data_IF_445334136267
#
_entry.id   IF_445334136267
#
_cell.length_a   1.000
_cell.length_b   1.000
_cell.length_c   1.000
_cell.angle_alpha   90.00
_cell.angle_beta   90.00
_cell.angle_gamma   90.00
#
_symmetry.space_group_name_H-M   'P 1'
#
loop_
_entity.id
_entity.type
_entity.pdbx_description
1 polymer ?
#
# COMPACT_ATOMS: atom_id res chain seq x y z
N UNK A 1 -15.06 19.28 -13.13
CA UNK A 1 -13.81 18.23 -13.03
C UNK A 1 -12.93 18.91 -11.80
N UNK A 2 -12.51 20.75 -12.16
CA UNK A 2 -11.98 21.44 -10.98
C UNK A 2 -12.81 21.35 -9.31
N UNK A 3 -14.15 21.62 -9.58
CA UNK A 3 -15.05 21.59 -8.31
C UNK A 3 -14.82 20.11 -7.20
N UNK A 4 -14.92 19.31 -8.45
CA UNK A 4 -14.90 17.78 -7.86
C UNK A 4 -13.46 17.27 -6.97
N UNK A 5 -12.40 17.81 -7.77
CA UNK A 5 -11.01 17.70 -7.07
C UNK A 5 -10.99 18.43 -6.06
N UNK A 6 -11.25 19.97 -5.42
CA UNK A 6 -11.73 20.56 -4.29
C UNK A 6 -12.24 19.83 -3.74
N UNK A 7 -13.04 18.96 -3.82
CA UNK A 7 -14.34 17.85 -2.76
C UNK A 7 -13.25 16.90 -2.09
N UNK A 8 -12.44 16.23 -3.41
CA UNK A 8 -11.99 15.48 -2.57
C UNK A 8 -10.08 15.48 -2.19
N UNK A 9 -9.58 16.36 -2.14
CA UNK A 9 -8.15 17.29 -2.50
C UNK A 9 -7.52 16.36 -1.40
N UNK A 10 -8.70 17.16 0.05
CA UNK A 10 -8.23 16.28 1.67
C UNK A 10 -7.85 14.62 1.31
N UNK A 11 -8.58 13.82 0.78
CA UNK A 11 -8.21 12.50 0.44
C UNK A 11 -6.68 12.46 -0.27
N UNK A 12 -7.08 13.08 -1.50
CA UNK A 12 -5.67 12.71 -2.12
C UNK A 12 -4.43 13.07 -1.21
N UNK A 13 -4.09 14.52 -0.73
CA UNK A 13 -2.91 14.61 -0.11
C UNK A 13 -3.42 13.63 0.85
N UNK A 14 -4.46 12.98 1.85
CA UNK A 14 -3.84 11.92 2.43
C UNK A 14 -3.41 10.96 2.16
N UNK A 15 -3.70 10.43 1.01
CA UNK A 15 -3.27 9.35 0.72
C UNK A 15 -1.84 9.85 -0.41
N UNK A 16 -1.17 10.70 -0.78
CA UNK A 16 0.32 11.15 -1.13
C UNK A 16 1.22 11.27 -0.01
N UNK A 17 0.81 11.65 1.56
CA UNK A 17 1.64 12.09 2.86
C UNK A 17 1.74 10.43 3.25
N UNK A 18 0.46 9.65 2.99
CA UNK A 18 0.40 8.61 4.06
C UNK A 18 1.22 6.99 2.99
N UNK A 19 1.39 7.31 2.01
CA UNK A 19 2.20 6.87 0.87
C UNK A 19 3.77 6.81 0.67
N UNK A 20 4.07 8.11 1.07
CA UNK A 20 5.56 8.56 1.26
C UNK A 20 5.67 7.95 2.56
N UNK A 21 5.21 7.94 3.51
CA UNK A 21 5.74 7.62 4.60
C UNK A 21 5.71 6.15 4.65
N UNK A 22 4.78 5.51 4.02
CA UNK A 22 4.38 4.24 4.29
C UNK A 22 5.63 3.14 3.45
N UNK A 23 5.80 4.11 2.36
CA UNK A 23 6.93 3.73 1.63
C UNK A 23 8.48 3.93 1.83
N UNK A 24 8.30 4.53 2.69
CA UNK A 24 9.78 4.95 3.39
C UNK A 24 10.13 3.66 4.19
N UNK A 25 9.07 3.37 5.13
CA UNK A 25 9.15 2.50 6.01
C UNK A 25 9.13 1.00 5.72
N UNK A 26 8.85 0.56 4.72
CA UNK A 26 9.42 -0.61 4.19
C UNK A 26 10.48 -0.62 3.43
N UNK A 27 11.05 0.93 2.87
CA UNK A 27 12.45 0.54 2.32
C UNK A 27 13.56 0.19 3.36
N UNK A 28 13.29 0.55 4.89
CA UNK A 28 14.31 0.29 5.91
C UNK A 28 13.73 -1.08 6.74
N UNK A 29 12.35 -1.31 6.76
CA UNK A 29 12.68 -2.72 7.24
C UNK A 29 12.84 -3.75 7.40
N UNK A 30 13.48 -4.02 6.30
CA UNK A 30 14.28 -5.84 6.01
C UNK A 30 15.47 -4.90 6.68
N UNK A 31 16.31 -3.80 6.42
CA UNK A 31 17.26 -3.49 7.49
C UNK A 31 17.38 -3.66 8.95
N UNK A 32 16.15 -3.20 9.12
CA UNK A 32 15.93 -2.64 10.45
C UNK A 32 15.84 -4.20 11.25
N UNK A 33 15.60 -5.02 10.78
CA UNK A 33 15.60 -6.54 11.67
C UNK A 33 16.93 -6.80 11.64
N UNK A 34 17.84 -6.86 10.52
CA UNK A 34 19.00 -7.08 10.68
C UNK A 34 19.67 -5.74 11.79
N UNK A 35 19.74 -4.98 11.95
CA UNK A 35 20.25 -3.89 12.73
C UNK A 35 19.68 -4.32 14.09
N UNK A 36 18.63 -5.01 14.52
CA UNK A 36 17.88 -5.18 15.88
C UNK A 36 18.12 -6.71 16.24
N UNK A 37 17.98 -7.61 15.30
CA UNK A 37 18.04 -8.98 15.89
C UNK A 37 19.42 -9.81 15.46
N UNK A 38 19.85 -9.38 14.37
CA UNK A 38 21.18 -10.12 13.68
C UNK A 38 20.59 -11.82 13.08
N UNK A 39 19.09 -11.94 13.17
CA UNK A 39 18.55 -12.89 12.68
C UNK A 39 17.99 -13.19 11.56
N UNK A 40 18.53 -13.22 10.03
CA UNK A 40 18.17 -13.32 8.94
C UNK A 40 16.85 -13.99 8.37
N UNK A 41 16.35 -15.10 9.42
CA UNK A 41 15.26 -15.59 8.90
C UNK A 41 13.66 -14.96 9.66
N UNK A 42 14.27 -14.43 10.41
CA UNK A 42 12.99 -12.85 11.31
C UNK A 42 12.43 -11.78 10.20
N UNK A 43 13.43 -11.86 8.84
CA UNK A 43 13.28 -10.54 7.92
C UNK A 43 11.78 -10.11 7.46
N UNK A 44 10.95 -11.35 7.42
CA UNK A 44 9.68 -11.29 6.77
C UNK A 44 8.70 -10.84 7.84
N UNK A 45 8.91 -11.16 9.05
CA UNK A 45 8.28 -10.96 10.28
C UNK A 45 7.34 -9.08 10.45
N UNK A 46 8.50 -8.28 10.04
CA UNK A 46 7.90 -6.35 10.15
C UNK A 46 6.46 -6.91 8.99
N UNK A 47 6.93 -7.18 7.89
CA UNK A 47 5.99 -6.85 7.00
C UNK A 47 4.65 -7.60 7.04
N UNK A 48 4.80 -8.90 7.33
CA UNK A 48 3.72 -10.12 7.62
C UNK A 48 3.01 -9.34 8.55
N UNK A 49 3.30 -8.48 9.84
CA UNK A 49 2.60 -8.01 11.02
C UNK A 49 2.14 -6.81 10.63
N UNK A 50 2.70 -5.73 9.45
CA UNK A 50 2.58 -4.54 8.91
C UNK A 50 0.59 -5.09 7.84
N UNK A 51 0.62 -5.93 7.45
CA UNK A 51 -0.34 -6.73 6.70
C UNK A 51 -1.67 -7.36 7.76
N UNK A 52 -1.14 -8.05 8.84
CA UNK A 52 -1.97 -8.29 9.83
C UNK A 52 -2.49 -7.05 10.28
N UNK A 53 -1.73 -5.78 10.76
CA UNK A 53 -2.19 -4.78 11.62
C UNK A 53 -3.04 -4.19 10.58
N UNK A 54 -3.03 -3.84 9.12
CA UNK A 54 -3.93 -3.21 7.92
C UNK A 54 -5.03 -4.27 7.70
N UNK A 55 -5.39 -5.53 8.01
CA UNK A 55 -6.35 -6.25 8.40
C UNK A 55 -7.00 -5.65 9.72
N UNK A 56 -6.19 -5.53 11.00
CA UNK A 56 -7.23 -5.22 11.86
C UNK A 56 -7.18 -3.54 11.89
N UNK A 57 -6.95 -3.08 11.40
CA UNK A 57 -6.98 -1.12 10.92
C UNK A 57 -8.43 -1.25 10.34
N UNK A 58 -8.72 -1.96 9.24
CA UNK A 58 -9.90 -2.03 8.72
C UNK A 58 -11.15 -2.35 9.41
N UNK A 59 -11.15 -2.76 10.28
CA UNK A 59 -12.20 -3.27 11.56
C UNK A 59 -11.93 -2.15 12.49
N UNK A 60 -11.45 -1.03 12.77
CA UNK A 60 -11.38 -0.24 13.69
C UNK A 60 -11.92 0.68 13.15
N UNK A 61 -11.06 1.21 11.62
CA UNK A 61 -11.91 1.85 10.89
C UNK A 61 -13.58 1.91 10.70
N UNK A 62 -13.81 0.50 10.52
CA UNK A 62 -15.57 0.40 10.79
C UNK A 62 -16.19 0.63 12.10
N UNK A 63 -15.30 0.12 12.60
CA UNK A 63 -16.00 1.29 14.53
C UNK A 63 -15.90 1.88 14.41
N UNK A 64 -14.90 2.73 14.27
CA UNK A 64 -14.91 4.71 14.02
C UNK A 64 -15.95 4.98 13.25
N UNK A 65 -16.28 4.55 12.16
CA UNK A 65 -16.95 5.19 11.05
C UNK A 65 -18.66 5.37 11.37
N UNK A 66 -18.54 3.96 12.16
CA UNK A 66 -20.23 3.75 12.59
C UNK A 66 -20.52 4.86 13.78
N UNK A 67 -19.10 5.09 14.68
CA UNK A 67 -19.36 5.84 16.06
C UNK A 67 -19.51 7.58 15.77
N UNK A 68 -18.36 7.97 14.60
CA UNK A 68 -18.65 9.25 14.58
C UNK A 68 -18.54 9.55 13.11
N UNK A 69 -17.43 9.33 12.10
CA UNK A 69 -18.15 9.89 10.77
C UNK A 69 -16.54 9.18 9.96
N UNK A 70 -16.96 8.98 9.08
CA UNK A 70 -15.80 8.28 8.05
C UNK A 70 -14.62 9.11 7.72
N UNK A 71 -14.83 10.14 7.67
CA UNK A 71 -13.54 10.84 7.60
C UNK A 71 -13.03 10.83 9.26
N UNK A 72 -13.38 11.17 10.21
CA UNK A 72 -13.08 11.59 11.58
C UNK A 72 -12.31 9.72 11.45
N UNK A 73 -13.14 9.08 11.31
CA UNK A 73 -12.09 7.39 11.41
C UNK A 73 -10.96 7.54 10.52
N UNK A 74 -10.84 7.85 9.28
CA UNK A 74 -9.83 8.20 8.71
C UNK A 74 -8.20 8.68 9.20
N UNK A 75 -9.09 10.09 9.65
CA UNK A 75 -7.85 10.80 10.38
C UNK A 75 -7.26 9.97 11.90
N UNK A 76 -8.36 9.61 12.58
CA UNK A 76 -7.69 8.83 13.74
C UNK A 76 -7.13 7.22 13.28
N UNK A 77 -7.31 6.61 12.31
CA UNK A 77 -6.38 5.45 11.81
C UNK A 77 -5.06 6.05 11.20
N UNK A 78 -4.73 6.89 10.39
CA UNK A 78 -3.58 7.54 10.06
C UNK A 78 -2.68 7.70 11.43
N UNK A 79 -3.23 8.59 12.46
CA UNK A 79 -2.86 8.92 13.75
C UNK A 79 -2.36 7.79 14.50
N UNK A 80 -3.00 6.92 14.06
CA UNK A 80 -2.65 5.55 15.18
C UNK A 80 -1.25 5.02 14.19
N UNK A 81 -1.55 5.22 12.75
CA UNK A 81 -0.66 5.10 12.13
C UNK A 81 0.80 5.77 12.37
N UNK A 82 0.46 7.08 12.25
CA UNK A 82 1.88 7.74 12.63
C UNK A 82 2.42 7.33 14.43
N UNK A 83 1.59 7.07 15.43
CA UNK A 83 2.10 6.56 16.96
C UNK A 83 2.93 5.27 16.50
N UNK A 84 2.64 4.12 15.42
CA UNK A 84 3.09 3.20 14.86
C UNK A 84 4.77 3.51 14.37
N UNK A 85 4.75 4.81 13.25
CA UNK A 85 5.99 4.60 13.58
C UNK A 85 7.21 5.72 14.32
N UNK A 86 6.83 6.23 15.51
CA UNK A 86 7.50 6.24 16.60
C UNK A 86 7.57 5.41 17.26
N UNK A 87 6.70 4.28 17.37
CA UNK A 87 7.13 2.93 18.19
C UNK A 87 8.82 2.47 17.10
N UNK A 88 8.44 2.48 15.84
CA UNK A 88 9.63 2.11 14.57
C UNK A 88 10.57 2.28 15.42
N UNK A 89 10.84 4.10 15.39
CA UNK A 89 11.84 5.16 16.05
C UNK A 89 12.64 4.56 17.18
N UNK A 90 11.24 4.42 18.02
CA UNK A 90 12.11 3.90 19.47
C UNK A 90 12.97 2.18 19.80
N UNK A 91 12.51 1.35 18.55
CA UNK A 91 12.77 0.12 18.50
C UNK A 91 13.99 0.30 17.91
N UNK A 92 14.14 1.43 16.72
CA UNK A 92 15.94 1.01 16.70
C UNK A 92 16.57 2.26 17.89
N UNK A 93 16.30 2.62 18.33
CA UNK A 93 17.38 3.26 19.43
C UNK A 93 17.40 2.50 20.86
N UNK A 94 16.35 1.43 21.29
CA UNK A 94 16.37 0.28 21.94
C UNK A 94 17.03 -1.03 22.04
N UNK A 95 17.27 -1.01 20.32
CA UNK A 95 17.52 -2.34 20.13
C UNK A 95 16.58 -3.61 20.40
N UNK A 96 15.07 -3.08 20.47
CA UNK A 96 14.30 -4.04 20.47
C UNK A 96 13.22 -4.58 19.72
N UNK A 97 13.49 -5.44 18.97
CA UNK A 97 12.88 -6.45 18.16
C UNK A 97 11.27 -6.60 18.26
N UNK A 98 10.88 -6.65 19.71
CA UNK A 98 9.74 -6.86 20.01
C UNK A 98 8.69 -5.23 19.13
N UNK A 99 9.55 -4.33 19.79
CA UNK A 99 8.75 -2.57 19.35
C UNK A 99 9.29 -2.92 17.89
N UNK A 100 9.74 -3.60 17.25
CA UNK A 100 9.87 -2.94 15.82
C UNK A 100 8.49 -3.88 14.89
N UNK A 101 8.49 -5.04 15.91
CA UNK A 101 7.37 -5.50 15.84
C UNK A 101 6.03 -5.24 15.87
N UNK A 102 5.81 -4.77 16.82
CA UNK A 102 4.95 -3.81 17.66
C UNK A 102 4.19 -2.69 16.97
N UNK A 103 5.58 -1.86 16.39
CA UNK A 103 5.35 -0.83 15.24
C UNK A 103 4.89 -0.95 14.26
N UNK A 104 5.68 -2.20 13.39
CA UNK A 104 5.42 -2.64 12.28
C UNK A 104 3.82 -3.16 11.68
N UNK A 105 3.27 -3.64 12.85
CA UNK A 105 1.70 -3.71 13.22
C UNK A 105 1.16 -2.44 13.22
N UNK A 106 1.56 -1.24 14.13
CA UNK A 106 0.62 -0.46 14.41
C UNK A 106 0.39 0.74 13.52
N UNK A 107 1.91 0.60 12.45
CA UNK A 107 1.64 1.61 11.15
C UNK A 107 1.00 0.93 10.18
N UNK A 108 0.80 -0.68 9.97
CA UNK A 108 0.29 -1.30 9.13
C UNK A 108 -1.85 -0.75 9.51
N UNK A 109 -2.13 -0.98 10.78
CA UNK A 109 -3.62 -0.15 11.16
C UNK A 109 -3.38 1.12 10.47
N UNK A 110 -2.92 2.01 10.05
CA UNK A 110 -2.67 3.27 9.73
C UNK A 110 -2.79 2.98 8.45
N UNK A 111 -2.13 2.24 7.49
CA UNK A 111 -1.97 2.16 6.26
C UNK A 111 -3.60 1.45 5.69
N UNK A 112 -4.36 0.87 6.61
CA UNK A 112 -5.72 0.72 6.22
C UNK A 112 -6.89 1.70 5.91
N UNK A 113 -6.14 2.43 6.66
CA UNK A 113 -6.85 4.18 5.92
C UNK A 113 -6.39 4.78 4.76
N UNK A 114 -5.39 4.64 4.18
CA UNK A 114 -4.31 4.52 3.01
C UNK A 114 -5.80 3.96 1.93
N UNK A 115 -5.87 2.83 2.26
CA UNK A 115 -6.21 2.08 1.42
C UNK A 115 -8.17 2.40 1.79
N UNK A 116 -8.79 3.08 2.80
CA UNK A 116 -10.04 3.79 2.49
C UNK A 116 -9.81 4.87 1.77
N UNK A 117 -9.12 5.75 1.76
CA UNK A 117 -8.88 6.99 1.74
C UNK A 117 -9.27 7.12 0.44
N UNK A 118 -8.97 6.09 -0.79
CA UNK A 118 -9.00 5.35 -1.84
C UNK A 118 -10.43 5.49 -2.51
N UNK A 119 -11.17 4.83 -1.19
CA UNK A 119 -12.78 4.10 -1.59
C UNK A 119 -13.76 5.59 -1.47
N UNK A 120 -13.24 6.22 0.20
CA UNK A 120 -13.36 7.60 0.33
C UNK A 120 -13.55 8.51 -0.94
N UNK A 121 -12.50 8.92 -1.76
CA UNK A 121 -12.78 9.85 -2.97
C UNK A 121 -13.77 9.17 -3.64
N UNK A 122 -14.14 8.32 -4.14
CA UNK A 122 -15.18 7.95 -4.80
C UNK A 122 -17.08 7.69 -4.16
N UNK A 123 -16.45 7.97 -2.63
CA UNK A 123 -18.13 8.16 -2.09
C UNK A 123 -18.55 9.40 -2.34
N UNK A 124 -16.86 10.57 -1.65
CA UNK A 124 -17.48 12.18 -1.87
C UNK A 124 -17.64 12.88 -3.41
N UNK A 125 -17.07 12.14 -4.16
CA UNK A 125 -17.60 12.81 -5.96
C UNK A 125 -18.64 12.14 -6.39
N UNK A 126 -18.93 13.14 -7.27
CA UNK A 126 -20.22 13.15 -8.39
C UNK A 126 -20.37 11.85 -8.90
N UNK A 127 -21.57 11.32 -9.10
CA UNK A 127 -22.00 9.83 -9.56
C UNK A 127 -20.96 9.96 -10.97
N UNK A 128 -21.01 11.10 -12.16
CA UNK A 128 -19.97 11.14 -13.07
C UNK A 128 -18.61 10.70 -12.52
N UNK A 129 -18.19 11.18 -11.72
CA UNK A 129 -16.99 11.32 -11.24
C UNK A 129 -16.09 10.27 -10.29
N UNK A 130 -17.00 9.27 -9.95
CA UNK A 130 -16.72 8.11 -8.81
C UNK A 130 -15.30 7.36 -9.73
N UNK A 131 -15.12 6.77 -10.59
CA UNK A 131 -13.95 5.66 -11.09
C UNK A 131 -13.30 6.98 -11.10
N UNK A 132 -13.30 8.17 -11.72
CA UNK A 132 -11.90 8.69 -12.06
C UNK A 132 -11.39 9.18 -10.51
N UNK A 133 -12.57 9.47 -9.54
CA UNK A 133 -11.76 9.89 -7.83
C UNK A 133 -11.14 8.87 -7.63
N UNK A 134 -11.54 7.60 -7.68
CA UNK A 134 -11.00 6.43 -6.90
C UNK A 134 -9.88 5.99 -7.81
N UNK A 135 -9.43 6.25 -9.28
CA UNK A 135 -8.32 6.39 -9.76
C UNK A 135 -7.52 7.45 -9.32
N UNK A 136 -8.10 8.45 -9.74
CA UNK A 136 -6.89 9.47 -8.98
C UNK A 136 -6.47 9.61 -7.92
N UNK A 137 -6.96 8.82 -6.67
CA UNK A 137 -6.39 8.43 -5.51
C UNK A 137 -5.65 7.20 -5.60
N UNK A 138 -5.86 6.12 -6.08
CA UNK A 138 -4.79 5.07 -6.20
C UNK A 138 -3.46 5.89 -7.32
N UNK A 139 -3.75 6.87 -7.85
CA UNK A 139 -2.31 7.24 -8.86
C UNK A 139 -1.68 8.07 -7.90
N UNK A 140 -2.11 8.68 -6.68
CA UNK A 140 -1.46 9.70 -6.01
C UNK A 140 -0.33 8.83 -5.15
N UNK A 141 -0.36 7.77 -4.99
CA UNK A 141 0.47 6.80 -4.14
C UNK A 141 1.80 6.95 -5.19
N UNK A 142 1.84 7.17 -6.10
CA UNK A 142 2.92 7.63 -7.35
C UNK A 142 4.09 8.66 -6.31
N UNK A 143 3.49 9.42 -5.33
CA UNK A 143 4.03 10.45 -4.96
C UNK A 143 4.70 9.20 -4.12
N UNK A 144 4.36 9.01 -3.11
CA UNK A 144 4.89 7.28 -2.06
C UNK A 144 6.65 6.83 -2.88
N UNK A 145 5.97 6.86 -4.21
CA UNK A 145 7.15 5.87 -4.97
C UNK A 145 8.00 6.66 -5.43
N UNK A 146 8.05 8.04 -5.55
CA UNK A 146 9.22 9.11 -5.70
C UNK A 146 9.49 9.61 -4.72
N UNK A 147 8.94 10.17 -3.46
CA UNK A 147 9.32 10.55 -2.65
C UNK A 147 10.13 9.62 -1.42
N UNK A 148 9.11 8.90 -1.31
CA UNK A 148 9.05 8.23 0.37
C UNK A 148 10.60 7.80 -0.06
N UNK A 149 11.47 6.31 -0.88
CA UNK A 149 12.62 5.76 -0.65
C UNK A 149 13.56 6.99 -1.04
N UNK A 150 13.60 7.89 -2.18
CA UNK A 150 14.49 9.05 -2.03
C UNK A 150 14.60 9.54 -0.92
N UNK A 151 13.80 9.82 -0.35
CA UNK A 151 13.95 10.75 1.16
C UNK A 151 14.76 10.36 1.75
N UNK A 152 14.79 8.76 2.29
CA UNK A 152 15.56 7.88 2.78
C UNK A 152 16.91 7.76 2.15
N UNK A 153 16.85 7.84 1.20
CA UNK A 153 18.57 7.74 0.99
C UNK A 153 19.19 9.41 1.14
N UNK A 154 18.19 10.21 0.94
CA UNK A 154 19.69 11.51 0.49
C UNK A 154 19.31 12.16 2.32
N UNK A 155 18.77 11.70 3.51
CA UNK A 155 18.72 12.00 4.69
C UNK A 155 19.63 10.74 5.28
N UNK A 156 19.87 10.02 5.20
CA UNK A 156 20.58 8.59 5.77
C UNK A 156 21.72 9.25 6.41
N UNK A 157 22.27 9.29 5.97
CA UNK A 157 23.81 9.84 6.57
C UNK A 157 23.82 11.43 7.71
N UNK A 158 22.68 11.97 7.53
CA UNK A 158 22.63 12.86 8.78
C UNK A 158 21.96 12.34 9.89
N UNK A 159 20.80 11.30 9.68
CA UNK A 159 20.35 10.06 11.05
C UNK A 159 21.52 9.38 11.32
N UNK A 160 22.20 8.96 10.49
CA UNK A 160 23.34 8.20 10.90
C UNK A 160 24.38 8.97 12.01
N UNK A 161 24.13 10.16 11.89
CA UNK A 161 25.19 11.32 12.38
C UNK A 161 24.64 11.43 14.01
N UNK A 162 23.68 11.65 13.74
CA UNK A 162 22.38 11.86 15.24
C UNK A 162 22.37 11.12 15.64
N UNK A 163 21.99 9.96 15.00
CA UNK A 163 21.20 8.93 15.97
C UNK A 163 21.60 7.65 15.76
N UNK A 164 23.02 7.49 15.35
CA UNK A 164 23.43 6.06 15.33
C UNK A 164 23.17 4.97 14.27
N UNK A 165 22.21 5.90 13.49
CA UNK A 165 21.31 4.76 12.51
C UNK A 165 20.77 5.44 11.82
N UNK A 166 21.59 5.12 10.23
CA UNK A 166 20.82 5.19 9.24
C UNK A 166 18.98 5.43 8.82
N UNK A 167 18.51 4.74 9.52
CA UNK A 167 17.56 3.51 8.91
C UNK A 167 16.10 4.29 9.86
N UNK A 168 16.83 5.00 10.94
CA UNK A 168 15.62 6.31 11.35
C UNK A 168 14.88 6.58 10.81
N UNK A 169 15.43 7.37 9.95
CA UNK A 169 14.72 8.48 8.68
C UNK A 169 13.70 8.01 7.93
N UNK A 170 13.69 6.47 7.68
CA UNK A 170 12.28 5.99 7.12
C UNK A 170 11.17 5.80 8.04
N UNK A 171 11.60 5.59 9.19
CA UNK A 171 10.09 5.75 9.95
C UNK A 171 9.79 6.97 10.76
N UNK A 172 11.02 8.19 11.03
CA UNK A 172 10.55 9.51 11.14
C UNK A 172 9.71 10.23 9.58
N UNK A 173 9.86 9.62 8.47
CA UNK A 173 8.91 10.06 7.62
C UNK A 173 7.94 9.09 7.45
N UNK A 174 7.88 7.85 7.75
CA UNK A 174 6.61 7.35 7.97
C UNK A 174 5.65 8.16 9.07
N UNK A 175 6.48 8.33 10.11
CA UNK A 175 5.42 9.18 11.09
C UNK A 175 5.21 10.58 10.62
N UNK A 176 5.82 11.01 10.16
CA UNK A 176 5.55 12.43 9.61
C UNK A 176 4.17 12.21 8.38
N UNK A 177 4.75 11.50 7.41
CA UNK A 177 3.77 11.05 6.87
C UNK A 177 2.02 10.77 6.77
N UNK A 178 1.91 10.23 8.26
CA UNK A 178 0.75 9.69 8.29
C UNK A 178 0.03 10.47 9.03
N UNK A 179 0.60 11.21 10.16
CA UNK A 179 0.16 12.57 10.69
C UNK A 179 0.13 13.57 10.03
N UNK A 180 0.43 14.09 9.04
CA UNK A 180 0.44 14.73 7.64
C UNK A 180 -1.00 14.27 7.17
N UNK A 181 -1.12 13.26 6.11
CA UNK A 181 -2.35 12.17 6.52
C UNK A 181 -3.55 12.97 7.11
N UNK A 182 -3.60 12.95 8.35
CA UNK A 182 -4.99 12.74 9.46
C UNK A 182 -4.47 14.01 9.76
N UNK A 183 -3.84 15.14 9.19
CA UNK A 183 -4.40 16.45 9.62
C UNK A 183 -4.95 17.16 8.26
N UNK A 184 -4.65 16.54 7.17
CA UNK A 184 -5.00 16.84 5.47
C UNK A 184 -6.33 16.25 5.98
N UNK A 185 -6.62 15.46 6.27
CA UNK A 185 -8.43 14.65 6.31
C UNK A 185 -9.37 15.82 7.29
N UNK A 186 -8.50 16.49 8.53
CA UNK A 186 -9.49 17.00 9.66
C UNK A 186 -9.49 18.64 8.71
N UNK A 187 -8.13 19.34 8.42
CA UNK A 187 -8.07 20.19 8.29
C UNK A 187 -8.66 20.82 7.04
N UNK A 188 -8.58 19.87 5.79
CA UNK A 188 -9.07 20.29 4.49
C UNK A 188 -9.93 19.61 3.97
N UNK A 189 -10.95 18.88 4.98
CA UNK A 189 -12.12 18.34 4.60
C UNK A 189 -13.32 19.48 5.10
N UNK A 190 -14.03 19.28 3.61
CA UNK A 190 -15.38 20.02 3.90
C UNK A 190 -16.41 19.52 4.76
N UNK A 191 -16.69 19.94 5.70
CA UNK A 191 -17.33 19.15 6.99
C UNK A 191 -18.54 18.92 6.24
N UNK A 192 -18.79 17.83 5.58
CA UNK A 192 -20.08 17.20 4.91
C UNK A 192 -20.89 16.12 5.79
N UNK A 193 -21.53 16.97 6.47
CA UNK A 193 -22.66 15.36 7.64
C UNK A 193 -22.96 14.24 6.77
N UNK A 194 -23.32 14.38 5.62
CA UNK A 194 -23.87 13.48 5.20
C UNK A 194 -23.07 11.68 4.42
N UNK A 195 -21.79 11.99 5.19
CA UNK A 195 -20.90 10.69 4.97
C UNK A 195 -21.75 9.60 5.81
N UNK A 196 -22.51 10.03 6.21
CA UNK A 196 -23.12 8.43 7.16
C UNK A 196 -23.81 7.16 6.05
N UNK A 197 -22.88 6.13 6.00
CA UNK A 197 -24.01 5.12 5.72
C UNK A 197 -25.19 5.05 5.39
N UNK A 198 -26.08 5.24 4.52
CA UNK A 198 -27.08 4.25 4.66
C UNK A 198 -27.26 3.13 5.63
N UNK A 199 -28.00 2.49 6.58
CA UNK A 199 -27.95 1.88 7.05
C UNK A 199 -28.07 0.39 6.85
N UNK A 200 -28.32 0.20 5.39
CA UNK A 200 -28.61 -0.74 4.72
C UNK A 200 -27.46 -1.95 5.10
N UNK A 201 -26.64 -1.78 5.69
CA UNK A 201 -25.58 -3.10 6.23
C UNK A 201 -26.09 -4.27 6.50
N UNK A 202 -27.21 -4.27 6.69
CA UNK A 202 -27.59 -5.86 7.06
C UNK A 202 -28.14 -7.06 5.67
N UNK A 203 -27.62 -5.89 4.67
CA UNK A 203 -27.81 -7.02 3.15
C UNK A 203 -26.43 -7.77 2.92
N UNK A 204 -25.19 -7.44 3.56
CA UNK A 204 -23.83 -7.97 3.20
C UNK A 204 -23.36 -9.07 4.59
N UNK A 205 -24.40 -9.56 4.69
CA UNK A 205 -23.95 -10.56 5.78
C UNK A 205 -24.07 -12.08 5.87
N UNK A 206 -24.68 -12.18 4.01
CA UNK A 206 -25.04 -13.34 3.43
C UNK A 206 -23.28 -13.43 2.72
N UNK A 207 -22.54 -14.31 3.71
CA UNK A 207 -21.07 -14.73 3.08
C UNK A 207 -21.71 -14.74 1.17
N UNK A 208 -21.42 -14.40 0.67
CA UNK A 208 -21.25 -14.59 -0.85
C UNK A 208 -20.55 -16.15 -0.65
N UNK A 209 -20.43 -17.14 -1.07
CA UNK A 209 -19.77 -18.17 -0.97
C UNK A 209 -19.36 -17.96 -2.65
N UNK A 210 -18.39 -17.19 -2.93
CA UNK A 210 -17.10 -17.06 -3.92
C UNK A 210 -17.28 -18.36 -4.74
N UNK A 211 -17.83 -17.96 -5.97
CA UNK A 211 -17.83 -19.02 -7.16
C UNK A 211 -16.43 -19.85 -7.02
N UNK A 212 -16.27 -20.88 -7.64
CA UNK A 212 -15.12 -21.37 -8.25
C UNK A 212 -14.51 -20.82 -8.93
N UNK A 213 -14.66 -20.31 -9.52
CA UNK A 213 -13.71 -19.01 -10.37
C UNK A 213 -12.80 -18.20 -9.84
N UNK A 214 -13.85 -17.45 -8.70
CA UNK A 214 -13.38 -16.02 -7.91
C UNK A 214 -12.85 -16.70 -6.79
N UNK A 215 -12.61 -17.88 -6.44
CA UNK A 215 -12.00 -18.51 -5.36
C UNK A 215 -10.63 -18.42 -6.03
N UNK A 216 -10.70 -19.39 -7.45
CA UNK A 216 -9.05 -19.53 -8.58
C UNK A 216 -8.67 -18.31 -8.30
N UNK A 217 -9.20 -17.03 -8.70
CA UNK A 217 -8.78 -15.68 -9.08
C UNK A 217 -7.82 -15.69 -7.92
N UNK A 218 -8.59 -15.41 -6.57
CA UNK A 218 -8.20 -14.08 -5.29
C UNK A 218 -6.51 -15.18 -5.22
N UNK A 219 -6.71 -17.18 -5.59
CA UNK A 219 -5.66 -17.67 -4.83
C UNK A 219 -4.41 -17.35 -6.33
N UNK A 220 -4.86 -16.83 -7.46
CA UNK A 220 -3.75 -16.51 -8.13
C UNK A 220 -3.37 -15.18 -7.92
N UNK A 221 -4.33 -14.17 -7.39
CA UNK A 221 -3.81 -12.68 -6.63
C UNK A 221 -3.20 -12.98 -5.78
N UNK A 222 -3.32 -14.01 -4.46
CA UNK A 222 -2.34 -13.92 -3.26
C UNK A 222 -1.13 -14.87 -3.70
N UNK A 223 -1.07 -15.60 -4.94
CA UNK A 223 0.71 -15.83 -5.47
C UNK A 223 0.75 -14.89 -5.68
N UNK A 224 0.77 -13.74 -6.91
CA UNK A 224 1.41 -13.44 -7.32
C UNK A 224 1.99 -11.95 -6.70
N UNK A 225 1.35 -11.65 -5.06
CA UNK A 225 1.31 -11.00 -4.00
C UNK A 225 2.51 -11.67 -3.35
N UNK A 226 2.04 -12.93 -2.80
CA UNK A 226 3.51 -13.56 -2.42
C UNK A 226 5.17 -13.51 -2.73
N UNK A 227 4.96 -14.06 -4.05
CA UNK A 227 6.18 -14.08 -5.23
C UNK A 227 6.54 -12.48 -5.07
N UNK A 228 6.08 -11.27 -5.52
CA UNK A 228 6.39 -9.92 -4.93
C UNK A 228 6.65 -9.66 -4.22
N UNK A 229 6.07 -9.88 -2.57
CA UNK A 229 6.26 -9.32 -1.51
C UNK A 229 8.02 -10.28 -1.03
N UNK A 230 8.02 -11.51 -1.53
CA UNK A 230 9.48 -12.61 -1.04
C UNK A 230 10.72 -11.38 -1.94
N UNK A 231 10.37 -11.11 -2.68
CA UNK A 231 11.87 -10.59 -4.33
C UNK A 231 11.83 -8.97 -3.06
N UNK A 232 11.10 -8.65 -2.89
CA UNK A 232 10.80 -7.18 -2.86
C UNK A 232 11.60 -7.02 -1.36
N UNK A 233 11.18 -7.79 -0.22
CA UNK A 233 11.37 -7.62 1.38
C UNK A 233 13.58 -8.32 1.13
N UNK A 234 13.71 -9.17 0.22
CA UNK A 234 15.14 -9.72 0.03
C UNK A 234 15.95 -8.62 -0.52
N UNK A 235 15.09 -7.81 -1.72
CA UNK A 235 16.57 -6.44 -2.35
C UNK A 235 17.20 -6.06 -1.31
N UNK A 236 16.52 -5.69 -0.45
CA UNK A 236 17.44 -4.19 0.46
C UNK A 236 18.48 -5.15 1.15
N UNK A 237 18.48 -6.50 1.70
CA UNK A 237 19.43 -7.03 2.27
C UNK A 237 20.68 -7.67 1.27
N UNK A 238 20.31 -7.91 -0.14
CA UNK A 238 20.64 -8.18 -1.14
C UNK A 238 22.33 -7.20 -1.60
N UNK A 239 21.22 -5.75 -1.54
CA UNK A 239 21.80 -4.61 -1.69
C UNK A 239 22.95 -4.40 -0.73
N UNK A 240 22.86 -4.52 0.41
CA UNK A 240 23.45 -3.97 1.42
C UNK A 240 24.81 -5.18 1.25
N UNK A 241 24.47 -6.66 1.05
CA UNK A 241 25.14 -7.83 1.14
C UNK A 241 26.47 -7.28 0.34
N UNK A 242 26.13 -6.71 -1.09
CA UNK A 242 27.19 -6.46 -2.78
C UNK A 242 28.12 -5.25 -1.87
N UNK A 243 28.09 -4.67 -0.82
CA UNK A 243 28.87 -3.48 -0.39
C UNK A 243 27.91 -2.07 -0.79
N UNK A 244 26.69 -2.07 -1.33
CA UNK A 244 25.81 -1.17 -1.89
C UNK A 244 25.29 -0.04 -0.96
N UNK A 245 24.98 1.30 -0.98
CA UNK A 245 24.46 2.17 0.11
C UNK A 245 22.88 2.06 -0.02
N UNK A 246 22.37 2.53 1.47
CA UNK A 246 21.02 2.56 1.27
C UNK A 246 20.13 3.61 0.20
N UNK A 247 21.29 4.70 -0.35
CA UNK A 247 20.49 5.61 -1.25
C UNK A 247 20.31 4.56 -2.49
N UNK A 248 20.88 3.52 -2.74
CA UNK A 248 20.58 2.64 -3.96
C UNK A 248 19.29 1.88 -3.88
N UNK A 249 19.16 1.31 -2.47
CA UNK A 249 18.18 0.59 -1.91
C UNK A 249 16.99 1.35 -1.94
N UNK A 250 16.87 2.35 -1.51
CA UNK A 250 15.84 3.70 -2.57
C UNK A 250 15.38 3.79 -3.50
N UNK A 251 16.43 4.02 -4.33
CA UNK A 251 15.99 4.18 -5.65
C UNK A 251 15.31 2.47 -6.24
N UNK A 252 15.82 1.51 -5.68
CA UNK A 252 15.79 0.50 -6.25
C UNK A 252 14.16 -0.23 -5.96
N UNK A 253 13.52 0.31 -5.26
CA UNK A 253 12.45 0.43 -4.11
C UNK A 253 11.76 1.25 -4.77
N UNK A 254 12.14 2.74 -5.33
CA UNK A 254 11.55 3.60 -6.35
C UNK A 254 10.95 3.31 -7.47
N UNK A 255 12.22 2.61 -8.18
CA UNK A 255 11.46 1.70 -9.83
C UNK A 255 10.45 0.65 -9.32
N UNK A 256 10.41 -0.21 -8.35
CA UNK A 256 9.93 -1.28 -8.32
C UNK A 256 8.26 -0.79 -7.96
N UNK A 257 7.99 0.42 -6.59
CA UNK A 257 6.76 1.05 -6.31
C UNK A 257 6.00 2.03 -7.54
N UNK A 258 6.95 2.46 -8.53
CA UNK A 258 6.60 3.28 -9.66
C UNK A 258 6.10 2.14 -10.08
N UNK A 259 6.69 0.97 -10.76
CA UNK A 259 6.14 -0.09 -11.65
C UNK A 259 4.22 -0.45 -11.16
N UNK A 260 4.71 -0.37 -9.96
CA UNK A 260 2.76 -0.78 -9.13
C UNK A 260 2.08 0.14 -9.50
N UNK A 261 2.15 1.39 -9.66
CA UNK A 261 0.90 2.46 -9.63
C UNK A 261 1.29 3.17 -10.63
N UNK A 262 2.45 3.81 -11.74
CA UNK A 262 2.48 4.30 -12.45
C UNK A 262 0.98 4.29 -13.70
N UNK A 263 1.38 3.19 -14.34
CA UNK A 263 0.19 2.88 -15.00
C UNK A 263 -1.34 2.08 -14.38
N UNK A 264 -1.62 2.57 -13.39
CA UNK A 264 -2.84 1.99 -12.45
C UNK A 264 -3.68 2.20 -13.60
N UNK A 265 -4.17 4.08 -14.27
CA UNK A 265 -5.13 4.05 -14.99
C UNK A 265 -5.45 4.37 -15.78
N UNK A 266 -4.55 3.55 -16.72
CA UNK A 266 -4.21 3.08 -18.06
C UNK A 266 -4.49 1.45 -18.29
N UNK A 267 -4.09 0.77 -17.24
CA UNK A 267 -4.28 -0.23 -17.34
C UNK A 267 -6.16 -1.11 -16.66
N UNK A 268 -6.97 -0.04 -16.26
CA UNK A 268 -8.44 -0.41 -16.39
C UNK A 268 -8.81 -0.03 -16.92
N UNK A 269 -8.70 0.58 -18.08
CA UNK A 269 -9.34 1.29 -19.15
C UNK A 269 -8.88 0.19 -20.10
N UNK A 270 -8.21 -0.29 -19.81
CA UNK A 270 -7.25 -1.46 -21.20
C UNK A 270 -8.09 -2.56 -20.39
N UNK A 271 -7.90 -3.58 -19.54
CA UNK A 271 -8.69 -4.45 -18.76
C UNK A 271 -9.96 -4.01 -19.08
N UNK A 272 -10.85 -3.24 -19.13
CA UNK A 272 -12.12 -3.22 -19.47
C UNK A 272 -12.67 -3.30 -21.15
N UNK A 273 -11.36 -2.92 -22.10
CA UNK A 273 -11.50 -3.03 -23.40
C UNK A 273 -11.45 -4.37 -23.95
N UNK A 274 -10.30 -4.59 -23.62
CA UNK A 274 -9.48 -6.24 -24.09
C UNK A 274 -9.88 -7.39 -22.95
N UNK A 275 -10.07 -7.64 -21.64
CA UNK A 275 -10.93 -8.28 -20.73
C UNK A 275 -9.50 -8.52 -19.61
N UNK A 276 -10.43 -9.05 -18.48
CA UNK A 276 -9.24 -9.29 -17.38
C UNK A 276 -8.31 -10.63 -17.87
N UNK A 277 -8.81 -11.64 -18.79
CA UNK A 277 -7.74 -12.69 -18.91
C UNK A 277 -6.57 -12.23 -18.95
N UNK A 278 -6.50 -11.31 -20.46
CA UNK A 278 -5.64 -11.06 -21.44
C UNK A 278 -4.23 -10.39 -20.75
N UNK A 279 -4.62 -9.50 -19.63
CA UNK A 279 -3.65 -8.86 -18.94
C UNK A 279 -3.22 -9.66 -17.54
N UNK A 280 -4.01 -10.47 -16.88
CA UNK A 280 -3.29 -11.32 -15.96
C UNK A 280 -2.56 -11.99 -16.25
N UNK A 281 -2.81 -12.52 -17.62
CA UNK A 281 -1.70 -13.53 -18.23
C UNK A 281 -0.82 -12.34 -18.82
N UNK A 282 -0.14 -11.75 -19.19
CA UNK A 282 0.21 -10.56 -19.87
C UNK A 282 1.49 -9.89 -18.35
N UNK A 283 0.73 -9.73 -17.09
CA UNK A 283 1.04 -9.17 -15.97
C UNK A 283 1.99 -10.58 -15.41
N UNK A 284 1.49 -12.24 -15.37
CA UNK A 284 2.11 -13.20 -14.64
C UNK A 284 3.22 -13.35 -15.33
N UNK A 285 3.31 -12.89 -16.81
CA UNK A 285 4.55 -13.66 -17.41
C UNK A 285 5.76 -12.41 -17.07
N UNK A 286 5.41 -10.91 -17.00
CA UNK A 286 5.97 -10.10 -16.50
C UNK A 286 7.10 -10.55 -15.02
N UNK A 287 5.99 -10.96 -14.48
CA UNK A 287 6.66 -11.39 -13.06
C UNK A 287 7.61 -12.53 -13.10
N UNK A 288 7.37 -13.54 -13.91
CA UNK A 288 8.45 -14.73 -14.19
C UNK A 288 9.35 -14.04 -14.77
N UNK A 289 9.20 -12.84 -15.72
CA UNK A 289 10.62 -12.61 -16.75
C UNK A 289 11.25 -11.44 -15.27
N UNK A 290 10.81 -10.60 -14.36
CA UNK A 290 11.54 -9.95 -13.52
C UNK A 290 11.88 -11.07 -12.34
N UNK A 291 11.39 -12.69 -12.00
CA UNK A 291 12.19 -13.42 -11.31
C UNK A 291 13.25 -13.70 -11.74
N UNK A 292 13.36 -14.14 -13.01
CA UNK A 292 14.72 -14.37 -13.96
C UNK A 292 15.46 -13.53 -14.20
N UNK A 293 15.30 -12.32 -14.28
CA UNK A 293 16.36 -11.46 -14.26
C UNK A 293 17.05 -10.99 -12.57
N UNK A 294 16.11 -11.58 -11.65
CA UNK A 294 17.23 -11.25 -10.41
C UNK A 294 17.61 -12.48 -9.71
N UNK A 295 17.75 -13.52 -11.19
CA UNK A 295 18.84 -14.40 -10.69
C UNK A 295 20.27 -13.65 -11.25
N UNK A 296 20.52 -12.46 -12.08
CA UNK A 296 21.55 -11.29 -12.43
C UNK A 296 21.61 -10.55 -11.66
N UNK A 297 21.67 -10.86 -10.15
CA UNK A 297 21.61 -10.21 -8.88
C UNK A 297 22.87 -9.27 -8.52
N UNK A 298 24.24 -9.63 -9.17
CA UNK A 298 25.38 -8.76 -9.32
C UNK A 298 25.43 -7.34 -10.19
N UNK A 299 24.44 -7.15 -11.36
CA UNK A 299 24.57 -6.83 -12.01
C UNK A 299 23.15 -5.22 -11.52
N UNK A 300 23.87 -4.36 -10.97
CA UNK A 300 22.83 -3.05 -10.74
C UNK A 300 21.88 -2.62 -11.80
N UNK A 301 22.10 -3.10 -13.01
CA UNK A 301 20.88 -2.17 -14.31
C UNK A 301 19.84 -3.23 -14.02
N UNK A 302 19.98 -4.68 -14.19
CA UNK A 302 19.14 -6.01 -14.16
C UNK A 302 18.27 -5.85 -12.93
N UNK A 303 19.26 -5.91 -11.80
CA UNK A 303 18.15 -5.20 -10.06
C UNK A 303 17.29 -4.35 -10.64
N UNK A 304 17.79 -3.09 -11.45
CA UNK A 304 16.49 -2.45 -11.38
C UNK A 304 15.50 -2.62 -12.15
N UNK A 305 15.74 -3.10 -13.40
CA UNK A 305 14.86 -3.55 -14.36
C UNK A 305 13.73 -4.89 -14.00
N UNK A 306 14.71 -5.71 -13.19
CA UNK A 306 13.75 -6.44 -12.48
C UNK A 306 13.12 -6.17 -11.67
N UNK A 307 12.85 -5.38 -10.99
CA UNK A 307 12.58 -5.10 -9.46
C UNK A 307 11.46 -3.69 -10.16
N UNK A 308 11.72 -3.35 -11.12
CA UNK A 308 10.72 -2.16 -12.31
C UNK A 308 9.44 -3.49 -12.15
N UNK A 309 10.04 -4.07 -13.23
CA UNK A 309 9.38 -5.49 -13.83
C UNK A 309 8.02 -6.32 -12.87
N UNK A 310 8.74 -6.47 -11.70
CA UNK A 310 8.05 -7.02 -10.80
C UNK A 310 7.05 -6.01 -9.87
N UNK A 311 6.94 -5.09 -10.05
CA UNK A 311 5.95 -4.31 -9.54
C UNK A 311 4.65 -3.98 -10.90
N UNK A 312 5.68 -3.52 -12.07
CA UNK A 312 4.75 -3.40 -12.97
C UNK A 312 4.07 -4.95 -13.54
N UNK A 313 4.39 -6.12 -13.49
CA UNK A 313 3.77 -7.48 -13.61
C UNK A 313 2.62 -7.36 -12.18
N UNK A 314 2.39 -6.97 -10.96
CA UNK A 314 1.78 -7.24 -10.17
C UNK A 314 0.91 -6.08 -10.47
N UNK A 315 0.90 -5.00 -10.74
CA UNK A 315 -0.22 -3.99 -11.45
C UNK A 315 -0.64 -4.68 -12.51
N UNK A 316 -0.52 -5.78 -13.38
CA UNK A 316 -1.24 -5.98 -14.17
C UNK A 316 -2.15 -7.46 -13.90
N UNK A 317 -1.85 -7.69 -13.15
CA UNK A 317 -2.40 -9.19 -12.21
C UNK A 317 -3.15 -8.79 -11.42
N UNK A 318 -2.86 -7.44 -10.44
CA UNK A 318 -3.94 -7.44 -9.83
C UNK A 318 -5.05 -6.39 -10.07
N UNK A 319 -4.85 -5.24 -11.00
CA UNK A 319 -6.06 -4.58 -11.50
C UNK A 319 -6.81 -5.56 -12.05
N UNK A 320 -6.34 -6.64 -13.25
CA UNK A 320 -6.93 -7.34 -14.20
C UNK A 320 -8.01 -8.29 -13.61
N UNK A 321 -7.39 -9.20 -11.87
CA UNK A 321 -7.96 -9.96 -11.14
C UNK A 321 -8.60 -9.47 -10.56
N UNK A 322 -8.56 -8.61 -9.65
CA UNK A 322 -9.50 -7.50 -8.73
C UNK A 322 -10.97 -7.10 -9.87
N UNK A 323 -10.93 -6.47 -11.22
CA UNK A 323 -11.91 -6.09 -11.67
C UNK A 323 -12.57 -7.50 -11.83
N UNK A 324 -11.91 -8.63 -12.43
CA UNK A 324 -13.13 -10.05 -12.80
C UNK A 324 -13.70 -10.32 -11.49
N UNK A 325 -13.32 -10.21 -10.14
CA UNK A 325 -13.47 -10.45 -8.91
C UNK A 325 -15.06 -9.64 -8.78
N UNK A 326 -14.51 -8.49 -9.29
CA UNK A 326 -15.42 -7.29 -8.94
C UNK A 326 -17.06 -7.89 -9.87
N UNK A 327 -16.64 -8.26 -10.87
CA UNK A 327 -17.33 -8.27 -11.93
C UNK A 327 -18.52 -9.75 -11.56
N UNK A 328 -17.85 -10.72 -11.07
CA UNK A 328 -18.42 -12.02 -10.48
C UNK A 328 -19.53 -11.80 -9.39
N UNK A 329 -18.86 -10.72 -8.49
CA UNK A 329 -19.78 -10.64 -7.39
C UNK A 329 -20.94 -10.19 -7.37
N UNK A 330 -21.17 -8.77 -8.61
CA UNK A 330 -22.11 -8.37 -9.04
C UNK A 330 -23.02 -9.71 -9.88
N UNK A 331 -22.59 -9.92 -10.75
CA UNK A 331 -23.38 -10.98 -11.31
C UNK A 331 -24.13 -12.42 -10.74
N UNK A 332 -23.31 -12.32 -9.73
CA UNK A 332 -24.06 -13.31 -8.76
C UNK A 332 -25.17 -12.83 -7.74
N UNK A 333 -24.73 -11.39 -7.40
CA UNK A 333 -26.07 -10.51 -6.52
C UNK A 333 -27.43 -10.58 -7.75
N UNK A 334 -27.38 -10.22 -8.51
CA UNK A 334 -28.13 -10.01 -9.90
C UNK A 334 -29.19 -11.59 -9.88
N UNK A 335 -28.05 -12.44 -10.22
CA UNK A 335 -28.46 -14.06 -10.06
C UNK A 335 -29.28 -14.73 -8.79
N UNK A 336 -28.98 -13.85 -7.83
CA UNK A 336 -29.74 -14.54 -6.36
C UNK A 336 -31.18 -13.66 -6.11
N UNK A 337 -31.45 -12.36 -6.60
CA UNK A 337 -32.43 -11.10 -7.29
C UNK A 337 -33.19 -11.67 -7.97
N UNK A 338 -32.86 -12.73 -8.94
CA UNK A 338 -33.52 -12.66 -9.68
C UNK A 338 -34.67 -14.41 -9.62
N UNK A 339 -34.07 -14.84 -8.64
CA UNK A 339 -34.57 -16.44 -8.14
C UNK A 339 -35.35 -16.38 -6.84
N UNK A 340 -35.36 -15.21 -6.19
CA UNK A 340 -36.34 -14.84 -4.97
C UNK A 340 -37.56 -14.29 -5.70
#
# INVERSE_FOLDING_TARGET
MFSEIKKILSLLLSVAFSSIGFIAAITVAALSVREVSANPYLVGFPNALGVGGAFVGTQIFDYFSKKYSRLSALGNTFFIGGFGGTILILSLITDSFFLLLLGSFTLGVGQSATLQSRYAASFVASETYKATSLSLAVWFSVFGSIFGPRLVGEYSELFQKTFNSELIVGYFIATAGMILAGFSIYFLSEKDTTLREPSNTEQTKELISLDSNAKLLTRILVLNHFVMVVIMSATPLHIQDIGETIKLVGTIISYHTLGMFLFSPILGNLVDKYGAKLFASIGSLILCLSCILSLFNTNILFLKIGLYLLGLGWNFTFIAISAAISKYSIENSINLNIKS
#
